data_IF_299703435912
#
_entry.id   IF_299703435912
#
_cell.length_a   1.000
_cell.length_b   1.000
_cell.length_c   1.000
_cell.angle_alpha   90.00
_cell.angle_beta   90.00
_cell.angle_gamma   90.00
#
_symmetry.space_group_name_H-M   'P 1'
#
loop_
_entity.id
_entity.type
_entity.pdbx_description
1 polymer ?
#
# COMPACT_ATOMS: atom_id res chain seq x y z
N UNK A 1 23.60 13.73 -9.55
CA UNK A 1 23.10 12.98 -11.36
C UNK A 1 22.06 13.10 -11.43
N UNK A 2 21.62 13.89 -12.86
CA UNK A 2 20.35 14.13 -13.06
C UNK A 2 19.27 12.80 -13.40
N UNK A 3 18.32 12.81 -12.88
CA UNK A 3 17.17 11.61 -13.16
C UNK A 3 16.38 12.00 -13.98
N UNK A 4 16.02 10.99 -14.79
CA UNK A 4 14.67 11.18 -15.48
C UNK A 4 13.42 11.14 -14.71
N UNK A 5 13.51 10.50 -13.70
CA UNK A 5 12.13 9.88 -12.60
C UNK A 5 12.89 9.62 -11.11
N UNK A 6 11.94 10.31 -10.48
CA UNK A 6 12.16 9.74 -8.73
C UNK A 6 11.30 9.25 -8.26
N UNK A 7 10.99 8.72 -7.49
CA UNK A 7 9.39 8.17 -6.69
C UNK A 7 9.56 8.50 -5.33
N UNK A 8 8.50 9.07 -4.85
CA UNK A 8 7.88 9.35 -3.52
C UNK A 8 6.90 8.83 -2.76
N UNK A 9 7.40 8.07 -2.31
CA UNK A 9 6.29 7.04 -1.23
C UNK A 9 5.91 7.74 -0.19
N UNK A 10 4.67 7.79 0.01
CA UNK A 10 3.39 8.42 1.63
C UNK A 10 3.48 7.29 1.87
N UNK A 11 3.77 7.25 2.75
CA UNK A 11 4.01 6.13 3.81
C UNK A 11 3.63 6.49 5.43
N UNK A 12 3.06 7.74 5.85
CA UNK A 12 2.56 8.32 6.67
C UNK A 12 1.56 8.08 7.90
N UNK A 13 0.68 7.90 6.82
CA UNK A 13 -0.78 7.62 7.59
C UNK A 13 -1.09 6.84 8.63
N UNK A 14 -1.93 7.14 9.72
CA UNK A 14 -2.62 6.61 10.93
C UNK A 14 -2.74 5.40 10.74
N UNK A 15 -3.72 5.22 9.83
CA UNK A 15 -4.32 3.66 9.41
C UNK A 15 -5.47 3.85 10.54
N UNK A 16 -5.99 4.49 11.27
CA UNK A 16 -6.83 4.60 12.48
C UNK A 16 -8.16 3.39 12.06
N UNK A 17 -8.64 3.29 10.87
CA UNK A 17 -9.81 2.70 10.46
C UNK A 17 -9.10 0.77 10.74
N UNK A 18 -8.25 0.74 10.81
CA UNK A 18 -7.12 -0.99 10.75
C UNK A 18 -7.21 -1.16 12.45
N UNK A 19 -7.77 -0.21 13.28
CA UNK A 19 -7.73 -0.27 14.85
C UNK A 19 -6.78 -0.98 15.31
N UNK A 20 -7.18 -1.87 15.55
CA UNK A 20 -6.16 -2.95 16.90
C UNK A 20 -4.86 -3.15 16.16
N UNK A 21 -4.78 -3.42 14.77
CA UNK A 21 -3.68 -3.98 13.82
C UNK A 21 -3.02 -3.05 13.70
N UNK A 22 -3.14 -1.81 13.54
CA UNK A 22 -2.27 -0.63 13.10
C UNK A 22 -1.84 -0.11 14.65
N UNK A 23 -2.43 -0.11 15.80
CA UNK A 23 -2.03 0.30 17.23
C UNK A 23 -0.81 0.36 17.46
N UNK A 24 0.62 -0.47 16.81
CA UNK A 24 1.64 -0.15 17.43
C UNK A 24 2.74 -0.55 15.75
N UNK A 25 1.78 -0.67 14.98
CA UNK A 25 2.51 -0.67 13.18
C UNK A 25 2.17 0.55 12.20
N UNK A 26 2.35 1.02 11.30
CA UNK A 26 2.00 1.95 10.18
C UNK A 26 1.58 1.12 9.50
N UNK A 27 0.07 1.81 8.95
CA UNK A 27 -0.50 0.94 7.47
C UNK A 27 0.29 0.57 6.69
N UNK A 28 1.25 0.82 5.84
CA UNK A 28 2.21 0.67 4.71
C UNK A 28 3.39 -0.84 5.17
N UNK A 29 3.07 -1.10 6.74
CA UNK A 29 4.12 -2.52 7.35
C UNK A 29 3.23 -3.37 8.10
N UNK A 30 1.75 -2.90 7.36
CA UNK A 30 0.75 -4.00 7.65
C UNK A 30 0.97 -5.63 6.74
N UNK A 31 1.15 -6.85 7.53
CA UNK A 31 1.26 -8.14 6.87
C UNK A 31 0.46 -8.50 5.81
N UNK A 32 0.61 -8.97 4.74
CA UNK A 32 -0.33 -8.98 3.85
C UNK A 32 0.07 -10.66 2.49
N UNK A 33 -0.91 -11.03 2.05
CA UNK A 33 -0.50 -12.75 1.22
C UNK A 33 0.80 -13.75 1.84
N UNK A 34 0.72 -13.76 3.49
CA UNK A 34 1.76 -14.47 3.53
C UNK A 34 3.18 -13.89 4.24
N UNK A 35 3.27 -13.54 2.93
CA UNK A 35 5.22 -13.14 3.20
C UNK A 35 5.07 -11.73 2.48
N UNK A 36 4.14 -11.05 2.23
CA UNK A 36 4.48 -9.44 1.66
C UNK A 36 4.14 -8.62 3.18
N UNK A 37 4.60 -7.27 3.01
CA UNK A 37 3.80 -6.06 3.89
C UNK A 37 3.02 -5.07 2.48
N UNK A 38 2.00 -4.44 2.91
CA UNK A 38 2.13 -3.50 1.87
C UNK A 38 2.47 -2.81 0.90
N UNK A 39 3.60 -1.59 1.84
CA UNK A 39 4.94 -1.13 1.10
C UNK A 39 5.65 -1.90 0.24
N UNK A 40 5.67 -3.52 -0.16
CA UNK A 40 6.79 -4.17 -0.82
C UNK A 40 5.48 -4.04 -2.26
N UNK A 41 4.95 -4.01 -2.27
CA UNK A 41 3.96 -3.52 -4.08
C UNK A 41 4.45 -2.63 -4.27
N UNK A 42 4.55 -1.01 -4.03
CA UNK A 42 5.53 0.24 -4.42
C UNK A 42 6.51 0.41 -4.25
N UNK A 43 7.28 -0.90 -3.66
CA UNK A 43 8.78 -0.84 -4.25
C UNK A 43 9.06 -1.84 -5.06
N UNK A 44 8.07 -2.51 -4.91
CA UNK A 44 8.64 -3.62 -6.12
C UNK A 44 7.78 -3.06 -7.58
N UNK A 45 7.43 -2.38 -7.50
CA UNK A 45 6.45 -1.80 -8.61
C UNK A 45 7.63 -0.36 -8.99
N UNK A 46 8.41 0.16 -8.49
CA UNK A 46 9.30 0.96 -8.76
C UNK A 46 10.71 0.96 -10.19
N UNK A 47 11.02 -0.62 -8.68
CA UNK A 47 11.96 -1.08 -9.51
C UNK A 47 11.72 -2.28 -10.84
N UNK A 48 10.33 -2.63 -10.76
CA UNK A 48 10.17 -3.14 -11.72
C UNK A 48 9.80 -2.33 -13.16
N UNK A 49 9.56 -1.24 -13.03
CA UNK A 49 9.69 -0.02 -13.74
C UNK A 49 10.79 0.86 -13.90
N UNK A 50 11.92 0.31 -13.59
CA UNK A 50 13.58 1.04 -13.56
C UNK A 50 13.53 1.94 -12.97
N UNK A 51 12.70 2.47 -11.91
CA UNK A 51 12.95 4.09 -10.88
C UNK A 51 13.90 3.14 -9.33
N UNK A 52 15.13 3.61 -9.49
CA UNK A 52 16.06 3.27 -9.15
C UNK A 52 16.25 4.08 -7.41
N UNK A 53 15.85 5.39 -7.15
CA UNK A 53 15.51 6.44 -6.40
C UNK A 53 14.57 6.59 -5.60
N UNK A 54 13.98 6.26 -5.14
CA UNK A 54 12.82 6.22 -3.81
C UNK A 54 12.57 6.81 -2.43
N UNK A 55 12.47 7.85 -1.99
CA UNK A 55 11.73 8.74 -0.92
C UNK A 55 10.60 8.02 0.00
N UNK A 56 10.58 7.61 0.87
CA UNK A 56 9.80 7.38 1.53
C UNK A 56 9.21 7.92 2.96
N UNK A 57 8.28 8.63 2.85
CA UNK A 57 8.10 9.68 3.78
C UNK A 57 7.10 9.24 4.55
N UNK A 58 7.94 8.89 5.71
CA UNK A 58 7.51 8.24 7.21
C UNK A 58 6.97 9.24 8.37
N UNK A 59 5.87 9.04 8.87
CA UNK A 59 5.53 10.06 10.24
C UNK A 59 5.22 9.01 11.33
N UNK A 60 4.03 8.19 11.09
CA UNK A 60 3.52 7.19 12.78
C UNK A 60 4.33 6.53 12.63
N UNK A 61 4.72 5.81 14.00
CA UNK A 61 5.22 4.34 14.18
C UNK A 61 5.88 4.22 12.69
N UNK A 62 7.35 4.69 13.30
CA UNK A 62 8.11 4.15 11.57
C UNK A 62 9.10 3.07 11.88
N UNK A 63 9.33 2.59 13.03
CA UNK A 63 10.11 1.80 13.65
C UNK A 63 10.35 0.71 12.76
N UNK A 64 8.82 -0.47 13.06
CA UNK A 64 8.72 -1.94 12.05
C UNK A 64 8.62 -1.60 10.20
N UNK A 65 8.32 0.09 10.02
CA UNK A 65 8.13 -0.01 8.25
C UNK A 65 9.77 0.40 7.94
N UNK A 66 10.44 0.76 8.94
CA UNK A 66 11.90 1.15 8.59
C UNK A 66 12.58 0.01 8.89
N UNK A 67 12.42 -0.92 9.99
CA UNK A 67 12.85 -2.30 9.82
C UNK A 67 12.54 -2.60 8.50
N UNK A 68 11.73 -2.90 8.10
CA UNK A 68 11.33 -3.68 7.16
C UNK A 68 11.91 -3.43 5.94
N UNK A 69 12.12 -2.27 5.62
CA UNK A 69 12.89 -1.65 4.63
C UNK A 69 14.19 -1.42 4.48
N UNK A 70 14.71 -1.39 5.49
CA UNK A 70 15.98 -1.77 5.58
C UNK A 70 16.81 -0.54 5.25
N UNK A 71 18.11 -0.85 3.86
CA UNK A 71 18.62 -0.38 3.09
C UNK A 71 18.17 -0.32 1.81
N UNK A 72 17.09 -1.38 1.34
CA UNK A 72 16.40 -1.63 0.36
C UNK A 72 16.95 -2.52 -0.26
N UNK A 73 18.16 -3.65 0.04
CA UNK A 73 18.35 -4.56 -0.69
C UNK A 73 17.88 -5.50 -1.11
N UNK A 74 16.40 -5.95 -0.69
CA UNK A 74 15.03 -6.63 -1.02
C UNK A 74 15.05 -6.14 -2.44
N UNK A 75 15.13 -4.60 -2.89
CA UNK A 75 14.41 -4.36 -3.69
C UNK A 75 15.64 -3.95 -4.87
N UNK A 76 16.90 -4.66 -4.28
CA UNK A 76 17.90 -3.92 -5.10
C UNK A 76 18.10 -2.63 -5.13
N UNK A 77 17.68 -2.18 -4.21
CA UNK A 77 17.83 0.05 -4.09
C UNK A 77 18.47 0.50 -2.92
N UNK A 78 19.67 -0.70 -2.44
CA UNK A 78 20.89 -0.52 -1.65
C UNK A 78 22.42 -0.12 -2.79
N UNK A 79 21.79 1.02 -4.18
CA UNK A 79 23.14 1.61 -4.63
C UNK A 79 23.29 3.13 -4.04
N UNK A 80 24.38 2.86 -4.28
CA UNK A 80 25.52 4.49 -3.82
C UNK A 80 24.63 5.88 -4.89
N UNK A 81 24.06 6.46 -4.47
CA UNK A 81 23.84 7.79 -5.03
C UNK A 81 22.60 7.59 -6.05
N UNK A 82 22.09 6.51 -5.50
CA UNK A 82 20.62 6.43 -5.59
C UNK A 82 19.73 5.60 -4.60
N UNK A 83 18.64 4.62 -4.63
CA UNK A 83 18.62 3.66 -3.76
C UNK A 83 17.45 3.77 -2.74
N UNK A 84 16.86 3.99 -2.16
CA UNK A 84 15.81 3.87 -1.02
C UNK A 84 16.72 4.82 -0.15
N UNK A 85 15.60 5.94 0.22
CA UNK A 85 15.81 6.78 1.80
C UNK A 85 14.86 7.00 2.33
N UNK A 86 14.85 6.42 3.88
CA UNK A 86 13.69 7.21 4.61
C UNK A 86 13.78 8.46 4.86
N UNK A 87 12.80 8.92 4.80
CA UNK A 87 12.20 10.67 5.10
C UNK A 87 11.41 10.85 5.90
N UNK A 88 11.76 11.08 7.27
CA UNK A 88 10.84 11.09 8.47
C UNK A 88 10.57 12.89 8.75
N UNK A 89 9.65 13.47 9.19
CA UNK A 89 9.93 14.72 9.56
C UNK A 89 10.79 14.88 10.66
N UNK A 90 10.84 16.33 10.07
CA UNK A 90 12.45 16.57 11.31
C UNK A 90 11.45 18.07 11.81
N UNK A 91 12.97 18.13 12.95
CA UNK A 91 12.64 19.23 13.86
C UNK A 91 13.66 20.64 13.73
N UNK A 92 13.43 21.84 13.78
CA UNK A 92 14.16 22.72 13.94
C UNK A 92 14.64 23.38 14.68
N UNK A 93 15.58 24.26 15.06
CA UNK A 93 16.18 24.90 16.21
C UNK A 93 14.76 25.40 17.14
N UNK A 94 14.16 25.81 16.27
CA UNK A 94 12.25 26.75 16.38
C UNK A 94 11.12 25.76 16.39
N UNK A 95 10.94 24.98 15.29
CA UNK A 95 9.74 24.41 14.97
C UNK A 95 9.61 22.51 14.86
N UNK A 96 8.77 22.55 15.57
CA UNK A 96 8.78 20.37 15.47
C UNK A 96 7.89 20.66 13.61
N UNK A 97 8.38 20.25 12.81
CA UNK A 97 7.51 20.32 11.31
C UNK A 97 7.03 18.69 11.11
N UNK A 98 6.08 18.55 11.65
CA UNK A 98 5.54 17.01 11.67
C UNK A 98 4.59 17.57 10.17
N UNK A 99 4.48 16.53 8.91
CA UNK A 99 3.18 16.71 7.85
C UNK A 99 2.63 16.76 8.18
N UNK A 100 1.93 18.50 7.33
CA UNK A 100 0.46 18.57 7.82
C UNK A 100 -0.72 18.37 6.96
N UNK A 101 0.19 17.54 6.01
CA UNK A 101 -0.82 16.85 4.93
C UNK A 101 -0.13 16.47 4.00
N UNK A 102 -0.38 15.70 2.99
CA UNK A 102 0.73 14.71 1.83
C UNK A 102 1.22 15.59 1.08
N UNK A 103 0.58 16.83 0.56
CA UNK A 103 1.54 17.94 -0.25
C UNK A 103 2.77 18.70 0.80
N UNK A 104 2.42 19.03 1.91
CA UNK A 104 3.43 19.78 3.03
C UNK A 104 4.51 18.01 3.05
N UNK A 105 4.49 16.80 3.08
CA UNK A 105 5.23 16.25 3.09
C UNK A 105 6.57 15.59 2.11
N UNK A 106 5.99 16.30 1.08
CA UNK A 106 6.60 16.42 -0.33
C UNK A 106 7.12 17.91 -0.67
N UNK A 107 6.91 18.83 0.20
CA UNK A 107 7.40 20.18 -0.22
C UNK A 107 8.59 20.10 1.11
N UNK A 108 8.23 19.36 2.54
CA UNK A 108 9.48 19.59 3.33
C UNK A 108 10.72 18.95 2.95
N UNK A 109 10.84 17.85 1.74
CA UNK A 109 11.81 17.08 1.11
C UNK A 109 12.17 17.67 -0.32
N UNK A 110 11.64 18.75 -0.47
CA UNK A 110 11.97 19.52 -1.93
C UNK A 110 13.20 19.41 -1.71
N UNK A 111 14.36 19.57 -1.04
CA UNK A 111 15.95 19.51 -1.19
C UNK A 111 16.41 18.32 -1.28
N UNK A 112 15.57 17.09 -1.17
CA UNK A 112 15.85 15.74 -1.13
C UNK A 112 15.72 15.74 -2.68
N UNK A 113 14.66 15.60 -2.98
CA UNK A 113 14.10 15.57 -4.66
C UNK A 113 15.28 16.75 -5.80
N UNK A 114 15.61 17.91 -5.21
CA UNK A 114 16.40 18.29 -6.10
C UNK A 114 18.24 18.45 -6.19
N UNK A 115 18.34 17.48 -5.28
CA UNK A 115 19.54 16.84 -5.53
C UNK A 115 19.97 15.73 -6.51
N UNK A 116 19.05 15.18 -6.88
CA UNK A 116 18.73 14.76 -8.06
C UNK A 116 18.15 14.96 -9.49
N UNK A 117 18.05 16.31 -9.25
CA UNK A 117 17.42 17.27 -10.58
C UNK A 117 16.57 16.64 -11.43
N UNK A 118 15.71 16.04 -10.93
CA UNK A 118 14.60 15.60 -11.82
C UNK A 118 13.93 15.97 -13.09
N UNK A 119 13.37 15.81 -13.93
CA UNK A 119 12.56 16.03 -14.56
C UNK A 119 11.02 15.80 -14.43
N UNK A 120 10.56 14.24 -14.03
CA UNK A 120 9.16 14.17 -13.30
C UNK A 120 9.24 13.24 -11.67
N UNK A 121 8.47 13.47 -11.19
CA UNK A 121 8.30 13.38 -9.84
C UNK A 121 7.19 12.19 -9.98
N UNK A 122 7.22 10.96 -9.48
CA UNK A 122 6.04 10.27 -9.23
C UNK A 122 5.74 10.05 -7.67
N UNK A 123 4.53 10.58 -7.65
CA UNK A 123 3.99 10.37 -5.76
C UNK A 123 3.13 8.95 -5.66
N UNK A 124 3.35 7.93 -4.82
CA UNK A 124 2.91 6.80 -4.86
C UNK A 124 2.27 7.24 -3.13
N UNK A 125 0.89 6.24 -2.61
CA UNK A 125 0.35 6.00 -1.69
C UNK A 125 0.92 5.12 -1.61
N UNK A 126 1.57 4.44 -0.07
CA UNK A 126 2.49 3.24 0.50
C UNK A 126 1.66 2.12 1.11
N UNK A 127 -0.12 2.44 0.61
CA UNK A 127 -0.98 1.67 1.85
C UNK A 127 -1.95 0.92 0.72
N UNK A 128 -1.38 0.97 -0.90
CA UNK A 128 -2.24 -0.03 -1.73
C UNK A 128 -1.84 -1.37 -2.23
N UNK A 129 -2.60 -2.33 -2.84
CA UNK A 129 -2.19 -3.34 -3.08
C UNK A 129 -2.54 -3.74 -4.48
N UNK A 130 -1.47 -3.13 -5.72
CA UNK A 130 -1.52 -3.37 -7.32
C UNK A 130 -0.15 -3.96 -7.50
N UNK A 131 -0.72 -4.08 -9.10
CA UNK A 131 0.54 -4.17 -9.90
C UNK A 131 0.87 -3.11 -11.45
N UNK A 132 1.88 -2.20 -11.34
CA UNK A 132 1.37 -1.29 -11.73
C UNK A 132 3.20 -1.13 -12.58
N UNK A 133 3.23 -0.67 -14.14
CA UNK A 133 3.71 0.03 -14.75
C UNK A 133 4.11 1.42 -14.55
N UNK A 134 4.95 1.84 -13.82
CA UNK A 134 5.02 3.22 -14.21
C UNK A 134 5.49 4.23 -15.60
N UNK A 135 6.90 3.07 -16.01
CA UNK A 135 7.26 3.58 -16.73
C UNK A 135 6.33 3.99 -18.38
N UNK A 136 5.35 2.85 -18.60
CA UNK A 136 4.07 3.16 -19.51
C UNK A 136 3.18 4.59 -18.77
N UNK A 137 3.09 4.61 -17.63
CA UNK A 137 2.94 6.21 -17.30
C UNK A 137 3.35 6.94 -17.68
N UNK A 138 4.64 7.05 -17.44
CA UNK A 138 5.51 8.12 -17.66
C UNK A 138 5.18 8.63 -19.27
N UNK A 139 5.50 7.36 -20.30
CA UNK A 139 5.26 7.59 -21.42
C UNK A 139 4.06 8.51 -21.58
N UNK A 140 3.01 7.94 -21.04
CA UNK A 140 1.65 8.63 -21.28
C UNK A 140 1.88 10.12 -21.14
N UNK A 141 2.47 10.07 -19.90
CA UNK A 141 2.38 11.82 -19.25
C UNK A 141 3.00 12.57 -20.25
N UNK A 142 3.92 12.16 -21.23
CA UNK A 142 5.22 12.64 -22.04
C UNK A 142 4.43 12.87 -22.99
N UNK A 143 3.88 11.79 -23.76
CA UNK A 143 3.28 11.89 -24.89
C UNK A 143 1.96 13.04 -25.20
N UNK A 144 1.48 13.34 -24.01
CA UNK A 144 0.26 14.25 -24.04
C UNK A 144 0.62 15.64 -23.45
N UNK A 145 1.74 15.87 -23.49
CA UNK A 145 2.38 16.98 -23.06
C UNK A 145 2.15 17.28 -21.53
N UNK A 146 1.52 16.26 -20.65
CA UNK A 146 0.88 16.78 -19.73
C UNK A 146 1.97 17.78 -17.89
N UNK A 147 1.58 18.53 -17.32
CA UNK A 147 2.20 18.96 -16.67
C UNK A 147 1.56 18.05 -15.08
N UNK A 148 0.57 17.56 -15.08
CA UNK A 148 0.39 16.19 -14.20
C UNK A 148 -0.46 14.97 -14.77
N UNK A 149 -0.24 13.85 -14.61
CA UNK A 149 -0.89 12.83 -15.13
C UNK A 149 -1.36 11.97 -13.25
N UNK A 150 -2.63 11.74 -13.37
CA UNK A 150 -3.12 11.21 -12.35
C UNK A 150 -3.35 9.42 -12.87
N UNK A 151 -3.11 8.73 -12.36
CA UNK A 151 -3.61 6.73 -12.33
C UNK A 151 -4.94 7.51 -11.96
N UNK A 152 -5.89 6.23 -12.91
CA UNK A 152 -7.62 6.39 -12.29
C UNK A 152 -7.85 5.12 -12.52
N UNK A 153 -8.96 4.66 -11.90
CA UNK A 153 -9.67 3.02 -11.82
C UNK A 153 -10.82 3.58 -11.97
N UNK A 154 -11.88 2.62 -12.89
CA UNK A 154 -13.42 2.65 -12.57
C UNK A 154 -13.54 1.98 -11.66
N UNK A 155 -14.57 2.58 -10.52
CA UNK A 155 -15.26 1.77 -9.83
C UNK A 155 -16.93 1.68 -9.10
N UNK A 156 -17.63 0.93 -8.58
CA UNK A 156 -18.97 1.04 -8.65
C UNK A 156 -19.09 2.28 -7.69
N UNK A 157 -20.13 2.93 -8.69
CA UNK A 157 -20.68 4.37 -8.07
C UNK A 157 -20.96 4.23 -6.72
N UNK A 158 -21.28 3.30 -5.97
CA UNK A 158 -21.74 3.32 -4.46
C UNK A 158 -20.59 3.67 -3.96
N UNK A 159 -19.58 3.05 -4.37
CA UNK A 159 -18.26 3.45 -3.84
C UNK A 159 -16.71 4.41 -4.32
N UNK A 160 -17.57 5.20 -5.19
CA UNK A 160 -16.78 6.62 -5.64
C UNK A 160 -17.03 7.90 -4.33
N UNK A 161 -17.72 7.44 -3.90
CA UNK A 161 -17.80 8.63 -2.46
C UNK A 161 -16.87 8.59 -1.42
N UNK A 162 -15.97 7.44 -1.90
CA UNK A 162 -14.88 7.07 -0.75
C UNK A 162 -13.60 7.68 -1.33
N UNK A 163 -13.56 8.22 -2.73
CA UNK A 163 -12.17 8.52 -3.53
C UNK A 163 -12.78 9.89 -3.87
N UNK A 164 -11.36 10.29 -4.45
CA UNK A 164 -11.07 11.56 -5.53
C UNK A 164 -11.60 11.13 -6.71
N UNK A 165 -12.44 11.69 -6.93
CA UNK A 165 -13.20 11.37 -8.40
C UNK A 165 -12.65 12.76 -9.60
N UNK A 166 -12.41 12.05 -10.85
CA UNK A 166 -12.12 13.00 -11.87
C UNK A 166 -13.47 12.71 -13.25
N UNK A 167 -13.38 14.10 -13.60
CA UNK A 167 -14.48 14.67 -14.44
C UNK A 167 -13.50 14.50 -15.64
N UNK A 168 -13.43 14.24 -16.65
CA UNK A 168 -12.59 13.83 -17.85
C UNK A 168 -13.55 14.39 -19.06
N UNK A 169 -12.48 14.97 -20.32
CA UNK A 169 -13.01 14.74 -21.51
C UNK A 169 -13.07 13.98 -22.26
N UNK A 170 -13.36 13.54 -23.47
CA UNK A 170 -13.72 12.16 -24.19
C UNK A 170 -11.63 11.93 -24.83
N UNK A 171 -10.92 13.00 -24.45
CA UNK A 171 -9.18 13.02 -24.49
C UNK A 171 -8.83 12.51 -23.58
N UNK A 172 -9.66 12.41 -21.95
CA UNK A 172 -8.84 11.47 -20.98
C UNK A 172 -8.09 12.93 -20.25
N UNK A 173 -8.69 14.56 -20.96
CA UNK A 173 -8.12 15.44 -20.13
C UNK A 173 -9.11 16.02 -19.07
N UNK A 174 -8.39 16.17 -17.39
CA UNK A 174 -8.98 15.94 -16.14
C UNK A 174 -9.55 17.24 -16.48
N UNK A 175 -10.53 18.05 -16.47
CA UNK A 175 -11.09 19.48 -16.27
C UNK A 175 -12.00 19.77 -14.89
N UNK A 176 -12.42 18.86 -13.80
CA UNK A 176 -12.95 18.82 -12.45
C UNK A 176 -12.22 17.76 -11.90
N UNK A 177 -12.29 18.08 -10.43
CA UNK A 177 -11.91 16.90 -9.63
C UNK A 177 -12.16 17.21 -7.95
N UNK A 178 -12.96 16.03 -7.68
CA UNK A 178 -13.74 15.80 -6.53
C UNK A 178 -13.33 15.19 -5.32
N UNK A 179 -12.89 15.70 -4.32
CA UNK A 179 -12.14 14.98 -3.33
C UNK A 179 -13.51 14.58 -2.59
N UNK A 180 -13.71 12.95 -2.35
CA UNK A 180 -14.52 12.40 -1.52
C UNK A 180 -16.29 13.05 -1.73
N UNK A 181 -16.61 13.34 -3.29
CA UNK A 181 -17.87 13.78 -3.06
C UNK A 181 -18.41 12.93 -2.95
N UNK A 182 -20.27 13.59 -2.22
CA UNK A 182 -21.59 12.85 -1.73
C UNK A 182 -22.21 12.12 -2.75
N UNK A 183 -22.23 13.25 -3.68
CA UNK A 183 -22.67 12.88 -5.18
C UNK A 183 -22.23 13.01 -6.32
N UNK A 184 -21.08 11.69 -6.39
CA UNK A 184 -20.14 11.77 -7.64
C UNK A 184 -21.01 11.63 -8.72
N UNK A 185 -20.06 12.29 -9.94
CA UNK A 185 -20.84 12.86 -11.41
C UNK A 185 -19.48 11.81 -12.11
N UNK A 186 -18.84 11.04 -11.92
CA UNK A 186 -18.24 9.93 -12.21
C UNK A 186 -17.84 8.77 -11.88
N UNK A 187 -17.29 7.96 -12.23
CA UNK A 187 -17.01 6.49 -11.49
C UNK A 187 -15.38 6.41 -11.58
N UNK A 188 -14.59 7.19 -12.23
CA UNK A 188 -13.37 7.50 -12.44
C UNK A 188 -12.23 8.04 -10.91
N UNK A 189 -11.77 6.91 -10.11
CA UNK A 189 -11.73 7.36 -8.72
C UNK A 189 -9.75 7.41 -9.24
N UNK A 190 -9.82 8.26 -8.46
CA UNK A 190 -8.19 8.42 -8.24
C UNK A 190 -7.52 7.28 -7.62
N UNK A 191 -6.16 6.76 -7.94
CA UNK A 191 -5.39 5.84 -7.38
C UNK A 191 -4.02 6.27 -6.01
N UNK A 192 -4.28 7.65 -6.10
CA UNK A 192 -3.22 8.34 -5.57
C UNK A 192 -2.38 8.03 -6.15
N UNK A 193 -2.11 7.91 -7.25
CA UNK A 193 -0.57 8.03 -7.95
C UNK A 193 -0.81 8.78 -8.57
N UNK A 194 0.62 9.48 -8.82
CA UNK A 194 0.47 11.36 -9.86
C UNK A 194 1.93 11.33 -10.20
N UNK A 195 2.00 11.33 -11.36
CA UNK A 195 3.17 12.15 -12.36
C UNK A 195 2.97 13.52 -12.18
N UNK A 196 4.43 14.15 -11.56
CA UNK A 196 4.21 15.16 -12.36
C UNK A 196 5.65 16.00 -12.80
N UNK A 197 5.71 16.68 -14.00
CA UNK A 197 6.67 17.16 -14.11
C UNK A 197 7.48 18.45 -12.92
N UNK A 198 9.04 18.56 -12.05
CA UNK A 198 9.20 18.59 -11.05
C UNK A 198 8.82 20.00 -10.94
N UNK A 199 9.13 20.97 -11.84
CA UNK A 199 9.18 22.47 -11.89
C UNK A 199 7.46 23.23 -11.61
N UNK A 200 6.85 22.11 -12.37
CA UNK A 200 5.30 22.62 -12.06
C UNK A 200 4.41 22.83 -10.93
N UNK A 201 4.96 21.20 -10.16
CA UNK A 201 4.94 20.89 -8.90
C UNK A 201 5.50 21.41 -7.65
N UNK A 202 6.41 21.94 -7.60
CA UNK A 202 7.44 22.53 -6.90
C UNK A 202 7.49 23.81 -6.70
N UNK A 203 6.77 24.45 -7.80
CA UNK A 203 5.90 25.98 -7.71
C UNK A 203 5.13 26.34 -7.71
N UNK A 204 3.98 24.94 -7.50
CA UNK A 204 2.66 24.62 -6.55
C UNK A 204 2.57 24.18 -5.07
N UNK A 205 3.74 23.78 -4.86
CA UNK A 205 4.34 23.37 -3.53
C UNK A 205 4.69 24.65 -2.85
N UNK A 206 5.36 25.40 -3.11
CA UNK A 206 5.78 26.45 -2.81
C UNK A 206 4.68 27.72 -2.39
N UNK A 207 3.73 27.86 -3.46
CA UNK A 207 2.56 28.61 -3.51
C UNK A 207 1.81 28.16 -2.39
N UNK A 208 1.39 27.21 -2.71
CA UNK A 208 0.51 26.22 -1.68
C UNK A 208 0.76 26.66 -0.35
N UNK A 209 2.22 26.76 0.39
CA UNK A 209 2.68 26.78 1.28
C UNK A 209 2.22 28.76 2.11
N UNK A 210 2.21 29.38 1.19
CA UNK A 210 1.65 30.68 1.53
C UNK A 210 0.46 30.89 1.68
N UNK A 211 -0.63 29.91 1.42
CA UNK A 211 -1.93 29.83 1.80
C UNK A 211 -1.81 29.54 2.92
N UNK A 212 -2.67 30.29 4.12
CA UNK A 212 -2.94 29.68 5.28
C UNK A 212 -3.98 28.96 5.72
N UNK A 213 -4.93 28.93 4.75
CA UNK A 213 -6.35 28.13 4.60
C UNK A 213 -6.20 26.87 3.83
N UNK A 214 -4.90 26.42 3.28
CA UNK A 214 -4.69 25.16 3.10
C UNK A 214 -4.37 23.96 3.37
N UNK A 215 -4.55 22.57 3.71
CA UNK A 215 -4.73 21.73 4.39
C UNK A 215 -3.14 21.04 3.93
N UNK A 216 -3.11 21.25 3.16
CA UNK A 216 -1.21 21.04 2.46
C UNK A 216 -1.49 19.41 1.80
N UNK A 217 -2.77 19.33 0.94
CA UNK A 217 -2.99 18.04 0.66
C UNK A 217 -3.34 17.79 -1.16
N UNK A 218 -2.78 16.92 -1.45
CA UNK A 218 -2.71 16.67 -3.20
C UNK A 218 -4.28 16.80 -3.68
N UNK A 219 -5.26 15.96 -3.24
CA UNK A 219 -6.41 16.09 -3.82
C UNK A 219 -7.35 17.24 -3.49
N UNK A 220 -7.15 18.07 -2.13
CA UNK A 220 -8.06 19.14 -1.79
C UNK A 220 -7.04 20.18 -1.99
N UNK A 221 -5.78 20.39 -2.11
CA UNK A 221 -5.48 21.85 -2.89
C UNK A 221 -4.41 21.78 -3.99
N UNK A 222 -3.44 21.08 -4.54
CA UNK A 222 -2.31 21.08 -5.22
C UNK A 222 -3.37 21.10 -7.04
N UNK A 223 -4.13 19.68 -6.86
CA UNK A 223 -5.11 19.09 -7.85
C UNK A 223 -6.06 20.66 -8.53
N UNK A 224 -6.59 21.00 -7.73
CA UNK A 224 -7.46 22.11 -7.75
C UNK A 224 -6.62 23.15 -8.60
N UNK A 225 -6.17 23.59 -7.49
CA UNK A 225 -4.68 24.71 -7.78
C UNK A 225 -4.55 24.91 -9.45
N UNK A 226 -3.77 23.20 -9.95
CA UNK A 226 -3.28 23.48 -11.08
C UNK A 226 -4.40 23.34 -12.02
N UNK A 227 -5.21 23.14 -12.00
CA UNK A 227 -7.06 22.86 -12.80
C UNK A 227 -7.02 24.42 -12.57
N UNK A 228 -6.83 24.95 -11.30
CA UNK A 228 -7.46 26.39 -11.68
C UNK A 228 -6.20 27.73 -12.97
N UNK A 229 -4.95 27.03 -12.82
CA UNK A 229 -3.84 27.34 -13.73
C UNK A 229 -4.06 27.21 -14.96
N UNK A 230 -5.21 26.25 -14.95
CA UNK A 230 -5.21 25.99 -16.92
C UNK A 230 -4.03 24.86 -16.87
N UNK A 231 -3.43 24.35 -16.10
CA UNK A 231 -1.92 23.49 -16.33
C UNK A 231 -2.66 22.28 -16.34
N UNK A 232 -2.33 21.64 -17.73
CA UNK A 232 -3.06 20.57 -18.57
C UNK A 232 -2.71 18.92 -17.43
N UNK A 233 -4.13 18.51 -17.30
CA UNK A 233 -3.73 17.46 -16.84
C UNK A 233 -4.28 15.82 -16.94
N UNK A 234 -3.98 15.37 -16.93
CA UNK A 234 -4.15 14.26 -18.04
C UNK A 234 -5.01 12.70 -16.82
N UNK A 235 -6.15 11.69 -17.07
CA UNK A 235 -6.46 11.05 -16.54
C UNK A 235 -5.48 9.78 -17.29
N UNK A 236 -5.20 8.64 -16.40
CA UNK A 236 -4.52 7.64 -16.70
C UNK A 236 -5.22 6.57 -16.47
N UNK A 237 -5.65 5.88 -17.59
CA UNK A 237 -7.00 4.50 -17.19
C UNK A 237 -6.24 3.54 -16.75
N UNK A 238 -5.99 3.48 -15.50
CA UNK A 238 -5.14 1.52 -14.95
C UNK A 238 -6.52 0.65 -15.27
N UNK A 239 -5.61 -0.45 -15.86
CA UNK A 239 -6.33 -1.71 -15.84
C UNK A 239 -5.62 -3.23 -14.91
N UNK A 240 -6.41 -3.31 -14.13
CA UNK A 240 -5.36 -4.46 -13.20
C UNK A 240 -6.38 -4.63 -12.29
N UNK A 241 -5.73 -5.16 -11.13
CA UNK A 241 -6.36 -5.42 -9.70
C UNK A 241 -5.70 -4.14 -8.99
N UNK A 242 -6.76 -3.24 -8.04
CA UNK A 242 -6.15 -2.53 -7.29
C UNK A 242 -6.97 -2.40 -6.18
N UNK A 243 -6.67 -2.25 -5.25
CA UNK A 243 -7.68 -2.23 -3.64
C UNK A 243 -6.69 -1.20 -2.25
N UNK A 244 -7.77 -0.30 -2.16
CA UNK A 244 -7.31 0.11 -0.70
C UNK A 244 -7.81 -0.23 0.28
N UNK A 245 -6.26 -0.98 1.16
CA UNK A 245 -6.74 -2.17 2.32
C UNK A 245 -7.22 -0.92 3.73
N UNK A 246 -7.88 -0.55 3.85
CA UNK A 246 -7.90 0.48 4.48
C UNK A 246 -8.68 -0.05 5.85
N UNK A 247 -9.15 -1.22 5.69
CA UNK A 247 -10.27 -2.02 6.69
C UNK A 247 -10.03 -2.97 7.10
N UNK A 248 -10.54 -3.62 7.93
CA UNK A 248 -10.32 -5.08 8.24
C UNK A 248 -10.95 -6.11 7.48
N UNK A 249 -12.20 -5.45 7.02
CA UNK A 249 -12.69 -6.10 5.89
C UNK A 249 -12.40 -6.30 4.74
N UNK A 250 -11.76 -4.96 4.12
CA UNK A 250 -10.91 -4.95 2.65
C UNK A 250 -9.76 -5.49 3.08
N UNK A 251 -9.21 -5.51 4.19
CA UNK A 251 -7.73 -6.44 3.93
C UNK A 251 -8.11 -7.88 3.88
N UNK A 252 -9.32 -8.42 4.92
CA UNK A 252 -9.14 -9.65 5.10
C UNK A 252 -9.80 -10.34 2.90
N UNK A 253 -10.44 -9.57 2.78
CA UNK A 253 -11.18 -9.76 1.60
C UNK A 253 -10.50 -9.69 0.14
N UNK A 254 -9.45 -8.45 0.44
CA UNK A 254 -8.02 -8.37 -0.49
C UNK A 254 -6.88 -9.52 -0.69
N UNK A 255 -7.01 -10.37 0.69
CA UNK A 255 -6.09 -11.90 0.93
C UNK A 255 -6.94 -13.12 0.17
N UNK A 256 -8.27 -12.84 0.50
CA UNK A 256 -9.17 -14.06 -0.07
C UNK A 256 -9.07 -13.73 -1.89
N UNK A 257 -8.94 -13.12 -2.14
CA UNK A 257 -8.82 -12.26 -3.82
C UNK A 257 -7.56 -13.28 -4.45
N UNK A 258 -6.46 -13.55 -3.18
CA UNK A 258 -5.09 -13.98 -3.70
C UNK A 258 -5.45 -15.64 -4.05
N UNK A 259 -6.39 -15.92 -3.57
CA UNK A 259 -6.73 -17.51 -3.61
C UNK A 259 -7.87 -17.45 -4.97
N UNK A 260 -8.59 -16.70 -5.09
CA UNK A 260 -9.68 -16.91 -6.75
C UNK A 260 -8.84 -16.82 -7.80
N UNK A 261 -8.53 -17.83 -8.66
CA UNK A 261 -8.05 -18.32 -9.57
C UNK A 261 -8.11 -16.99 -10.59
N UNK A 262 -9.72 -16.67 -10.45
CA UNK A 262 -9.78 -15.78 -11.65
C UNK A 262 -9.32 -14.30 -11.42
N UNK A 263 -8.98 -13.87 -10.03
CA UNK A 263 -8.24 -12.55 -9.77
C UNK A 263 -6.91 -12.05 -10.56
N UNK A 264 -6.92 -10.91 -10.90
CA UNK A 264 -5.67 -10.80 -12.13
C UNK A 264 -4.33 -10.16 -10.99
N UNK A 265 -4.54 -10.36 -10.22
CA UNK A 265 -3.50 -10.31 -9.26
C UNK A 265 -2.57 -11.57 -8.84
N UNK A 266 -1.93 -12.19 -10.19
CA UNK A 266 -0.71 -12.97 -9.73
C UNK A 266 0.84 -12.57 -9.17
N UNK A 267 0.57 -13.04 -7.50
CA UNK A 267 2.02 -13.04 -6.59
C UNK A 267 3.31 -14.23 -7.33
N UNK A 268 2.71 -14.94 -8.08
CA UNK A 268 3.58 -16.23 -8.96
C UNK A 268 4.00 -15.69 -10.32
N UNK A 269 3.68 -14.59 -10.84
CA UNK A 269 4.06 -14.05 -12.37
C UNK A 269 5.53 -13.64 -12.09
N UNK A 270 6.46 -14.32 -12.76
CA UNK A 270 8.02 -14.41 -12.99
C UNK A 270 8.25 -13.04 -13.41
N UNK A 271 7.32 -11.92 -14.59
CA UNK A 271 7.96 -11.21 -15.48
C UNK A 271 7.49 -9.94 -14.27
N UNK A 272 6.74 -9.64 -13.35
CA UNK A 272 6.28 -8.69 -12.57
C UNK A 272 6.64 -9.13 -11.05
N UNK A 273 7.64 -9.42 -10.56
CA UNK A 273 7.59 -10.24 -9.13
C UNK A 273 7.39 -8.91 -8.29
N UNK A 274 7.00 -9.34 -7.06
CA UNK A 274 6.82 -8.56 -5.89
C UNK A 274 8.06 -8.91 -4.72
N UNK A 275 8.67 -8.05 -4.84
CA UNK A 275 10.15 -8.55 -3.50
C UNK A 275 9.77 -8.04 -2.35
N UNK A 276 10.21 -8.67 -1.18
CA UNK A 276 10.26 -8.64 0.45
C UNK A 276 11.58 -9.31 0.86
N UNK A 277 11.40 -8.68 2.28
CA UNK A 277 12.46 -9.05 3.23
C UNK A 277 12.55 -10.81 3.17
N UNK A 278 13.61 -11.78 3.00
CA UNK A 278 13.86 -12.89 3.39
C UNK A 278 13.73 -12.91 4.81
N UNK A 279 12.53 -14.25 4.87
CA UNK A 279 12.19 -14.79 6.31
C UNK A 279 13.48 -16.04 6.68
N UNK A 280 13.99 -16.59 6.07
CA UNK A 280 15.45 -17.53 6.61
C UNK A 280 14.51 -17.94 7.57
N UNK A 281 13.35 -18.61 7.19
CA UNK A 281 13.02 -19.82 7.97
C UNK A 281 12.61 -21.13 7.31
N UNK A 282 12.59 -22.28 8.00
CA UNK A 282 12.63 -23.34 7.30
C UNK A 282 11.57 -23.52 6.70
N UNK A 283 11.60 -24.78 5.47
CA UNK A 283 9.96 -25.03 4.55
C UNK A 283 8.95 -25.41 5.42
N UNK A 284 7.96 -25.10 4.90
CA UNK A 284 6.65 -25.95 6.17
C UNK A 284 7.04 -27.06 6.32
N UNK A 285 6.34 -27.43 7.04
CA UNK A 285 6.05 -29.01 7.22
C UNK A 285 4.27 -29.43 7.25
N UNK A 286 3.84 -30.03 6.42
CA UNK A 286 2.52 -31.14 6.32
C UNK A 286 2.90 -32.69 6.56
N UNK A 287 2.32 -32.88 8.46
CA UNK A 287 2.36 -34.06 8.84
C UNK A 287 1.24 -34.73 8.05
N UNK A 288 1.47 -36.20 8.54
CA UNK A 288 0.41 -36.96 7.62
C UNK A 288 -1.58 -36.81 8.11
N UNK A 289 -1.63 -36.12 9.64
CA UNK A 289 -2.94 -35.75 9.76
C UNK A 289 -3.22 -34.19 9.10
N UNK A 290 -2.72 -33.42 8.53
CA UNK A 290 -2.93 -32.32 7.83
C UNK A 290 -3.72 -32.29 6.20
N UNK A 291 -4.84 -31.55 6.15
CA UNK A 291 -5.81 -31.46 4.89
C UNK A 291 -5.22 -30.40 4.59
N UNK A 292 -4.97 -30.07 3.85
CA UNK A 292 -5.21 -28.03 3.05
C UNK A 292 -5.45 -28.04 1.81
N UNK A 293 -6.03 -27.35 1.75
CA UNK A 293 -6.98 -26.79 0.36
C UNK A 293 -6.80 -25.65 -0.05
N UNK A 294 -6.81 -25.00 -1.38
CA UNK A 294 -6.76 -23.85 -1.82
C UNK A 294 -6.25 -22.65 -0.60
N UNK A 295 -5.11 -22.90 -0.30
CA UNK A 295 -4.21 -22.01 0.71
C UNK A 295 -2.83 -21.88 0.38
N UNK A 296 -2.73 -20.59 0.75
CA UNK A 296 -1.03 -20.17 0.57
C UNK A 296 -0.02 -20.15 2.33
N UNK A 297 0.79 -21.18 2.19
CA UNK A 297 1.24 -21.15 3.78
C UNK A 297 3.29 -20.83 3.64
N UNK A 298 3.50 -20.25 4.25
CA UNK A 298 4.36 -19.45 4.41
C UNK A 298 5.38 -20.37 5.03
N UNK A 299 6.82 -20.14 4.76
CA UNK A 299 8.09 -21.00 5.16
C UNK A 299 7.73 -20.73 6.98
N UNK A 300 8.24 -22.05 7.55
CA UNK A 300 8.22 -22.52 8.62
C UNK A 300 7.00 -22.30 8.87
N UNK A 301 5.82 -22.68 9.13
CA UNK A 301 4.81 -23.69 9.04
C UNK A 301 4.67 -25.20 9.56
N UNK A 302 4.06 -25.33 10.59
CA UNK A 302 3.69 -27.14 10.87
C UNK A 302 2.37 -26.92 11.01
N UNK A 303 1.94 -27.87 9.74
CA UNK A 303 0.15 -28.25 9.96
C UNK A 303 0.21 -30.01 10.35
N UNK A 304 -0.72 -29.72 11.42
CA UNK A 304 -1.52 -31.10 11.38
C UNK A 304 -2.85 -31.22 11.19
N UNK A 305 -3.58 -30.22 11.31
CA UNK A 305 -4.89 -29.67 11.59
C UNK A 305 -5.34 -29.48 10.05
N UNK A 306 -6.30 -29.02 9.67
CA UNK A 306 -7.07 -28.81 8.24
C UNK A 306 -6.87 -27.27 8.35
N UNK A 307 -6.64 -26.66 6.73
CA UNK A 307 -6.39 -25.57 6.69
C UNK A 307 -7.13 -25.60 5.28
N UNK A 308 -8.30 -24.72 5.30
CA UNK A 308 -9.33 -24.59 3.57
C UNK A 308 -9.13 -22.82 3.67
N UNK A 309 -9.22 -22.47 2.28
CA UNK A 309 -9.17 -21.09 1.91
C UNK A 309 -8.68 -20.10 2.86
N UNK A 310 -7.35 -20.15 3.40
CA UNK A 310 -6.80 -19.70 4.38
C UNK A 310 -5.67 -19.09 3.35
N UNK A 311 -4.94 -18.24 4.30
CA UNK A 311 -3.23 -17.78 4.16
C UNK A 311 -2.71 -17.64 5.69
N UNK A 312 -2.12 -18.51 5.90
CA UNK A 312 -0.43 -18.26 6.54
C UNK A 312 0.64 -17.67 6.82
N UNK A 313 0.70 -16.93 7.54
CA UNK A 313 2.37 -16.18 7.73
C UNK A 313 3.50 -17.23 7.94
N UNK A 314 4.56 -16.69 8.19
CA UNK A 314 5.59 -17.11 8.60
C UNK A 314 5.39 -18.03 10.22
N UNK A 315 5.64 -19.01 10.78
CA UNK A 315 5.98 -19.76 11.68
C UNK A 315 4.49 -20.01 12.36
N UNK A 316 3.75 -20.31 11.86
CA UNK A 316 2.18 -20.37 12.07
C UNK A 316 2.11 -22.74 12.50
N UNK A 317 1.52 -22.31 13.91
CA UNK A 317 1.50 -23.64 13.81
C UNK A 317 -0.16 -24.17 13.63
N UNK A 318 -0.53 -25.52 13.36
CA UNK A 318 -1.67 -25.70 13.49
C UNK A 318 -1.84 -27.56 13.81
N UNK A 319 -2.43 -27.35 15.41
CA UNK A 319 -2.07 -28.63 15.85
C UNK A 319 -3.44 -29.65 15.25
N UNK A 320 -3.48 -30.69 15.75
CA UNK A 320 -4.02 -31.72 15.51
C UNK A 320 -5.54 -31.32 15.80
N UNK A 321 -6.77 -32.04 15.25
CA UNK A 321 -7.90 -31.54 15.37
C UNK A 321 -8.00 -30.16 14.75
N UNK A 322 -7.47 -29.27 14.69
CA UNK A 322 -7.77 -27.73 15.24
C UNK A 322 -8.12 -27.79 13.49
N UNK A 323 -8.95 -26.48 13.03
CA UNK A 323 -9.19 -26.41 11.36
C UNK A 323 -9.57 -24.65 11.13
N UNK A 324 -8.65 -24.27 10.63
CA UNK A 324 -8.67 -22.76 9.75
C UNK A 324 -9.46 -22.58 8.67
N UNK A 325 -10.23 -21.66 8.21
CA UNK A 325 -11.10 -21.36 7.15
C UNK A 325 -11.41 -20.14 7.06
N UNK A 326 -10.94 -19.56 5.70
CA UNK A 326 -11.32 -18.72 5.21
C UNK A 326 -10.95 -17.39 6.00
N UNK A 327 -9.69 -17.21 6.41
CA UNK A 327 -8.43 -17.10 7.45
C UNK A 327 -7.55 -16.95 7.24
N UNK A 328 -6.81 -15.42 7.44
CA UNK A 328 -5.37 -14.68 7.25
C UNK A 328 -4.89 -14.85 8.98
N UNK A 329 -3.95 -16.00 8.87
CA UNK A 329 -3.16 -15.89 10.11
C UNK A 329 -1.79 -15.12 9.95
N UNK A 330 -1.81 -14.29 11.11
CA UNK A 330 -0.22 -13.56 11.18
C UNK A 330 0.52 -14.70 11.47
N UNK A 331 2.50 -13.95 11.45
CA UNK A 331 3.11 -14.73 11.91
C UNK A 331 3.53 -15.06 13.29
N UNK A 332 3.95 -16.79 13.55
CA UNK A 332 4.27 -16.64 14.49
C UNK A 332 2.73 -17.43 15.61
N UNK A 333 1.83 -17.19 15.09
CA UNK A 333 0.67 -17.89 15.65
C UNK A 333 0.34 -19.45 15.78
N UNK A 334 -0.23 -19.81 16.81
CA UNK A 334 -0.28 -21.09 17.50
C UNK A 334 -2.09 -21.62 17.12
N UNK A 335 -2.25 -22.23 16.51
CA UNK A 335 -3.81 -23.10 16.46
C UNK A 335 -4.32 -24.16 17.27
N UNK A 336 -4.44 -23.80 18.71
CA UNK A 336 -4.55 -24.78 19.78
C UNK A 336 -5.44 -26.26 18.92
N UNK A 337 -5.37 -27.49 19.45
CA UNK A 337 -6.15 -28.53 19.08
C UNK A 337 -7.23 -28.57 19.39
N UNK A 338 -7.63 -28.80 18.26
CA UNK A 338 -9.85 -29.08 18.02
C UNK A 338 -10.48 -27.62 17.91
N UNK A 339 -9.43 -26.32 18.07
CA UNK A 339 -9.90 -25.21 17.65
C UNK A 339 -10.74 -25.01 16.37
N UNK A 340 -11.36 -23.96 16.09
CA UNK A 340 -12.17 -23.95 14.94
C UNK A 340 -11.85 -22.05 14.96
N UNK A 341 -11.71 -21.85 13.61
CA UNK A 341 -11.30 -20.33 12.77
C UNK A 341 -12.18 -20.39 11.74
N UNK A 342 -13.03 -19.12 11.71
CA UNK A 342 -13.48 -19.39 10.29
C UNK A 342 -13.73 -17.50 10.30
N UNK A 343 -13.02 -17.14 9.12
CA UNK A 343 -13.65 -15.75 8.58
C UNK A 343 -12.60 -14.53 9.70
N UNK A 344 -11.37 -14.81 10.16
CA UNK A 344 -10.89 -14.31 11.14
C UNK A 344 -9.67 -13.89 10.32
N UNK A 345 -9.02 -12.80 10.57
CA UNK A 345 -7.74 -12.22 11.06
C UNK A 345 -7.27 -12.28 12.27
N UNK A 346 -6.25 -13.14 12.63
CA UNK A 346 -5.44 -13.56 13.60
C UNK A 346 -4.54 -13.08 13.57
N UNK A 347 -4.23 -12.13 14.78
CA UNK A 347 -2.85 -11.35 14.64
C UNK A 347 -1.29 -12.41 14.96
N UNK A 348 -0.49 -11.65 14.78
CA UNK A 348 0.56 -12.07 15.40
C UNK A 348 0.93 -12.80 16.64
N UNK A 349 1.88 -13.98 16.83
CA UNK A 349 1.74 -14.30 18.08
C UNK A 349 0.82 -14.99 19.09
N UNK A 350 -0.66 -14.67 18.46
CA UNK A 350 -1.86 -15.04 19.07
C UNK A 350 -1.46 -16.67 19.74
N UNK A 351 -2.11 -17.04 20.47
CA UNK A 351 -2.12 -18.77 20.70
C UNK A 351 -3.56 -18.30 20.96
N UNK A 352 -4.28 -19.68 20.28
CA UNK A 352 -5.80 -19.75 20.51
C UNK A 352 -5.76 -20.39 21.69
N UNK A 353 -7.28 -20.97 22.03
CA UNK A 353 -7.59 -21.42 23.74
C UNK A 353 -8.38 -23.27 22.72
N UNK A 354 -7.95 -23.91 23.20
CA UNK A 354 -8.18 -25.95 22.50
C UNK A 354 -9.64 -25.58 22.73
N UNK A 355 -9.89 -26.76 21.84
CA UNK A 355 -11.74 -26.51 21.22
C UNK A 355 -12.62 -25.23 21.32
N UNK A 356 -11.86 -24.08 21.36
CA UNK A 356 -12.45 -23.12 20.71
C UNK A 356 -12.65 -22.99 19.40
N UNK A 357 -13.95 -21.80 19.42
CA UNK A 357 -14.62 -21.38 18.06
C UNK A 357 -14.32 -20.09 17.87
N UNK A 358 -13.86 -19.65 16.85
CA UNK A 358 -13.34 -18.21 16.82
C UNK A 358 -14.37 -17.96 15.02
N UNK A 359 -14.55 -16.43 15.45
CA UNK A 359 -15.43 -16.14 14.10
C UNK A 359 -16.96 -16.00 13.91
N UNK A 360 -17.42 -15.19 13.17
CA UNK A 360 -18.99 -14.99 12.87
C UNK A 360 -19.55 -15.53 11.90
N UNK A 361 -20.66 -15.85 11.57
CA UNK A 361 -20.52 -15.76 10.05
C UNK A 361 -20.84 -14.87 9.15
N UNK A 362 -21.58 -13.50 9.73
CA UNK A 362 -21.80 -12.54 9.03
C UNK A 362 -20.28 -11.19 8.97
N UNK A 363 -19.48 -11.31 9.69
CA UNK A 363 -18.66 -10.21 10.58
C UNK A 363 -17.12 -10.87 9.92
N UNK A 364 -16.12 -10.15 9.43
CA UNK A 364 -14.84 -10.74 9.65
C UNK A 364 -14.28 -9.81 11.38
N UNK A 365 -13.84 -10.63 11.87
CA UNK A 365 -13.09 -10.69 13.34
C UNK A 365 -11.43 -10.37 13.13
N UNK A 366 -11.09 -9.68 13.91
CA UNK A 366 -9.60 -9.30 13.78
C UNK A 366 -9.21 -10.10 15.22
N UNK A 367 -8.21 -10.42 16.06
CA UNK A 367 -8.18 -11.23 16.92
C UNK A 367 -6.77 -10.93 17.26
N UNK A 368 -6.61 -10.14 18.58
CA UNK A 368 -5.15 -9.38 19.00
C UNK A 368 -4.70 -10.55 20.56
N UNK A 369 -2.97 -10.65 20.28
CA UNK A 369 -2.96 -10.97 21.94
C UNK A 369 -3.03 -10.57 22.76
N UNK A 370 -4.09 -10.67 24.01
CA UNK A 370 -4.51 -9.95 25.00
C UNK A 370 -5.69 -9.46 25.22
N UNK A 371 -6.59 -10.16 24.32
CA UNK A 371 -8.38 -9.78 24.43
C UNK A 371 -8.61 -10.82 24.69
N UNK A 372 -9.55 -10.56 26.30
CA UNK A 372 -10.09 -11.41 27.06
C UNK A 372 -11.66 -10.98 26.84
#
# INVERSE_FOLDING_TARGET
>A
MKKKMIAMILAGGQGSRLKKLTKDVAKPAVPFGGKYKIIDFPLSNCVNSGIDTVGVLVQYKPFLLNKHIGVGSPWDLDVEGAGVSILPPYSTENENRWYKGTADAIFQNENYIDMYDPEYVLILSGDHIYKMDYDKMLDFHISNGAGATVAVIDVPLEEASRFGIMNTTENGEIYEFEEKPKTPKSTLASMGIYIFNWSILKKALRDDQLDKKSEKDFGKNIIPKLLSENEKLMAYPFAGYWKDVGTIESLWASNMDLLDASNPIDLFDKNWRIYSQATNKPGHLLEETATVKNSIISEGCIIKGEVINSILSAEVVVEEGAKVHNSVVLAGAVIKKDSYINRVILGEKVITEESKKYGKKDEILFISGGDE
#
